data_IF_261769499695
#
_entry.id   IF_261769499695
#
_cell.length_a   1.000
_cell.length_b   1.000
_cell.length_c   1.000
_cell.angle_alpha   90.00
_cell.angle_beta   90.00
_cell.angle_gamma   90.00
#
_symmetry.space_group_name_H-M   'P 1'
#
loop_
_entity.id
_entity.type
_entity.pdbx_description
1 polymer ?
#
# COMPACT_ATOMS: atom_id res chain seq x y z
N UNK A 1 -43.37 -6.18 -52.69
CA UNK A 1 -42.56 -6.94 -51.51
C UNK A 1 -41.79 -6.92 -50.27
N UNK A 2 -42.45 -7.22 -50.05
CA UNK A 2 -41.78 -7.50 -48.14
C UNK A 2 -40.15 -7.52 -47.77
N UNK A 3 -39.44 -7.81 -47.24
CA UNK A 3 -39.63 -7.45 -45.30
C UNK A 3 -38.88 -6.68 -44.74
N UNK A 4 -38.93 -6.83 -43.39
CA UNK A 4 -38.99 -5.64 -42.17
C UNK A 4 -37.90 -7.35 -41.41
N UNK A 5 -36.66 -6.30 -40.98
CA UNK A 5 -36.31 -6.70 -39.55
C UNK A 5 -34.56 -6.21 -39.18
N UNK A 6 -34.34 -5.46 -38.49
CA UNK A 6 -34.96 -5.61 -37.07
C UNK A 6 -33.55 -4.70 -36.25
N UNK A 7 -34.14 -3.85 -35.58
CA UNK A 7 -33.04 -2.57 -33.85
C UNK A 7 -31.57 -3.77 -33.75
N UNK A 8 -30.69 -3.22 -33.56
CA UNK A 8 -29.62 -3.24 -32.13
C UNK A 8 -29.65 -1.76 -31.90
N UNK A 9 -30.17 -1.99 -30.55
CA UNK A 9 -29.37 -0.51 -30.01
C UNK A 9 -27.95 -0.48 -29.43
N UNK A 10 -27.34 0.86 -30.05
CA UNK A 10 -26.07 1.29 -29.30
C UNK A 10 -26.46 1.56 -27.50
N UNK A 11 -26.16 0.49 -26.92
CA UNK A 11 -26.56 0.57 -25.37
C UNK A 11 -25.59 -0.84 -24.89
N UNK A 12 -24.52 -0.62 -25.20
CA UNK A 12 -23.46 -1.58 -24.65
C UNK A 12 -23.24 -1.06 -22.87
N UNK A 13 -23.45 -2.24 -21.73
CA UNK A 13 -23.52 -2.02 -20.67
C UNK A 13 -21.92 -2.05 -20.15
N UNK A 14 -20.94 -1.19 -20.22
CA UNK A 14 -19.83 -0.71 -20.34
C UNK A 14 -19.66 -0.30 -18.90
N UNK A 15 -20.74 1.26 -18.86
CA UNK A 15 -20.58 1.99 -17.58
C UNK A 15 -20.46 1.05 -15.55
N UNK A 16 -21.40 0.07 -16.02
CA UNK A 16 -22.06 -0.26 -14.42
C UNK A 16 -21.39 -1.58 -14.55
N UNK A 17 -20.65 -2.29 -15.03
CA UNK A 17 -19.47 -3.11 -15.14
C UNK A 17 -18.01 -2.76 -14.36
N UNK A 18 -17.65 -1.49 -15.25
CA UNK A 18 -16.49 -0.64 -14.39
C UNK A 18 -16.19 -0.53 -13.30
N UNK A 19 -17.77 0.21 -13.29
CA UNK A 19 -18.09 1.18 -11.65
C UNK A 19 -18.44 0.21 -10.40
N UNK A 20 -18.92 -0.72 -10.90
CA UNK A 20 -18.99 -1.85 -9.67
C UNK A 20 -17.77 -2.63 -9.45
N UNK A 21 -17.07 -2.58 -10.67
CA UNK A 21 -15.60 -2.91 -10.26
C UNK A 21 -14.16 -2.13 -9.41
N UNK A 22 -14.70 -1.08 -9.70
CA UNK A 22 -14.02 0.24 -9.26
C UNK A 22 -14.23 0.27 -7.82
N UNK A 23 -15.45 0.23 -7.29
CA UNK A 23 -15.86 0.57 -5.67
C UNK A 23 -15.54 -0.87 -5.40
N UNK A 24 -15.23 -2.27 -5.97
CA UNK A 24 -14.82 -2.65 -5.14
C UNK A 24 -13.55 -2.97 -4.70
N UNK A 25 -12.90 -2.62 -5.86
CA UNK A 25 -11.58 -2.45 -5.68
C UNK A 25 -11.13 -0.88 -4.17
N UNK A 26 -11.72 -0.18 -4.38
CA UNK A 26 -11.53 0.89 -3.53
C UNK A 26 -12.06 0.30 -1.92
N UNK A 27 -12.90 -0.43 -1.70
CA UNK A 27 -13.25 -0.93 -0.81
C UNK A 27 -12.49 -2.29 -0.18
N UNK A 28 -11.91 -2.84 -1.20
CA UNK A 28 -10.91 -3.77 -0.42
C UNK A 28 -9.74 -3.16 -0.01
N UNK A 29 -8.79 -2.12 -0.55
CA UNK A 29 -8.19 -1.15 -0.32
C UNK A 29 -8.22 -0.86 0.90
N UNK A 30 -9.48 -0.08 1.55
CA UNK A 30 -9.34 0.72 2.37
C UNK A 30 -10.03 -0.23 3.80
N UNK A 31 -10.39 -1.10 3.07
CA UNK A 31 -10.37 -2.51 4.37
C UNK A 31 -8.39 -2.77 4.74
N UNK A 32 -8.06 -3.34 3.63
CA UNK A 32 -6.26 -2.86 3.85
C UNK A 32 -5.92 -2.14 4.99
N UNK A 33 -6.36 -0.70 4.37
CA UNK A 33 -5.56 0.05 5.06
C UNK A 33 -6.28 0.19 6.91
N UNK A 34 -7.28 -0.36 6.82
CA UNK A 34 -7.64 -0.77 8.91
C UNK A 34 -7.24 -1.55 8.63
N UNK A 35 -7.21 -2.79 8.43
CA UNK A 35 -6.36 -3.82 8.89
C UNK A 35 -4.61 -3.59 9.28
N UNK A 36 -4.28 -3.08 8.56
CA UNK A 36 -3.00 -2.44 9.03
C UNK A 36 -2.81 -1.40 9.60
N UNK A 37 -3.56 -0.67 10.28
CA UNK A 37 -3.94 0.55 11.28
C UNK A 37 -3.34 -0.08 12.86
N UNK A 38 -4.12 -1.54 12.64
CA UNK A 38 -4.56 -1.98 13.18
C UNK A 38 -3.74 -3.40 14.25
N UNK A 39 -2.16 -2.78 13.06
CA UNK A 39 -1.37 -4.03 13.06
C UNK A 39 -0.57 -3.95 14.35
N UNK A 40 -0.27 -4.67 15.53
CA UNK A 40 0.61 -4.33 16.75
C UNK A 40 2.30 -4.28 16.03
N UNK A 41 2.58 -5.00 15.02
CA UNK A 41 4.37 -4.90 14.06
C UNK A 41 3.99 -3.96 12.98
N UNK A 42 3.35 -2.72 12.83
CA UNK A 42 3.44 -1.71 11.16
C UNK A 42 4.45 -1.33 12.08
N UNK A 43 5.10 -0.83 10.63
CA UNK A 43 6.27 0.00 10.37
C UNK A 43 6.40 0.84 9.58
N UNK A 44 7.39 2.13 9.75
CA UNK A 44 7.65 3.32 9.26
C UNK A 44 8.35 2.99 8.52
N UNK A 45 8.65 3.36 7.01
CA UNK A 45 9.76 3.07 5.80
C UNK A 45 10.20 4.66 5.42
N UNK A 46 10.93 5.29 6.00
CA UNK A 46 11.74 6.72 5.55
C UNK A 46 12.27 6.58 4.26
N UNK A 47 11.48 6.65 2.80
CA UNK A 47 12.55 6.40 1.93
C UNK A 47 13.51 7.85 1.39
N UNK A 48 14.23 7.73 1.31
CA UNK A 48 15.41 8.91 0.45
C UNK A 48 15.72 8.45 -0.71
N UNK A 49 15.79 9.05 -2.45
CA UNK A 49 15.73 8.77 -3.46
C UNK A 49 16.53 9.90 -4.16
N UNK A 50 16.45 9.94 -5.57
CA UNK A 50 16.57 11.22 -6.36
C UNK A 50 15.35 11.96 -6.60
N UNK A 51 14.06 11.26 -6.55
CA UNK A 51 12.75 12.11 -5.90
C UNK A 51 12.69 12.74 -4.57
N UNK A 52 13.30 12.30 -3.86
CA UNK A 52 13.28 13.06 -2.38
C UNK A 52 12.50 12.58 -1.46
N UNK A 53 12.04 12.67 -0.61
CA UNK A 53 11.66 11.95 0.45
C UNK A 53 9.84 11.23 0.34
N UNK A 54 9.96 10.03 0.73
CA UNK A 54 8.80 9.61 0.80
C UNK A 54 8.38 8.86 2.33
N UNK A 55 7.38 8.38 2.64
CA UNK A 55 6.80 7.76 4.12
C UNK A 55 5.99 6.84 3.62
N UNK A 56 6.36 5.64 3.61
CA UNK A 56 5.42 3.98 3.73
C UNK A 56 4.83 3.48 5.02
N UNK A 57 3.79 2.89 5.01
CA UNK A 57 3.21 1.81 5.94
C UNK A 57 3.12 0.37 5.63
N UNK A 58 4.24 -0.36 6.23
CA UNK A 58 3.61 -1.88 5.99
C UNK A 58 3.69 -3.13 7.38
N UNK A 59 3.61 -4.28 7.13
CA UNK A 59 2.91 -4.98 8.18
C UNK A 59 5.05 -5.31 8.41
N UNK A 60 5.45 -5.07 9.33
CA UNK A 60 7.25 -5.18 9.85
C UNK A 60 7.42 -6.79 9.65
N UNK A 61 7.15 -7.48 8.96
CA UNK A 61 7.31 -9.40 8.61
C UNK A 61 8.66 -9.13 8.25
N UNK A 62 9.85 -10.20 8.48
CA UNK A 62 11.08 -9.95 8.11
C UNK A 62 11.09 -10.06 6.42
N UNK A 63 10.23 -11.31 6.32
CA UNK A 63 10.22 -11.20 4.75
C UNK A 63 9.36 -9.99 3.84
N UNK A 64 7.96 -9.34 4.66
CA UNK A 64 7.95 -7.27 4.01
C UNK A 64 9.45 -6.95 4.06
N UNK A 65 9.95 -6.80 4.90
CA UNK A 65 11.54 -5.97 5.09
C UNK A 65 11.67 -5.84 3.66
N UNK A 66 12.17 -7.61 3.91
CA UNK A 66 13.03 -8.13 2.89
C UNK A 66 12.68 -7.53 1.30
N UNK A 67 11.23 -8.05 1.37
CA UNK A 67 10.85 -7.27 -0.59
C UNK A 67 10.46 -6.13 0.01
N UNK A 68 10.44 -5.38 0.48
CA UNK A 68 10.04 -4.05 0.46
C UNK A 68 11.57 -3.16 -0.50
N UNK A 69 12.69 -3.81 0.69
CA UNK A 69 14.02 -2.99 0.49
C UNK A 69 13.88 -3.56 -1.04
N UNK A 70 14.18 -4.42 -0.98
CA UNK A 70 14.72 -5.28 -2.74
C UNK A 70 13.97 -4.92 -4.02
N UNK A 71 12.63 -4.44 -3.64
CA UNK A 71 11.98 -3.97 -4.78
C UNK A 71 12.47 -2.45 -4.96
N UNK A 72 13.84 -2.07 -4.46
CA UNK A 72 14.04 -0.28 -4.73
C UNK A 72 15.48 -0.30 -4.49
N UNK A 73 15.76 -1.03 -5.73
CA UNK A 73 17.28 -1.23 -5.50
C UNK A 73 18.32 0.25 -6.08
N UNK A 74 17.50 0.97 -6.25
CA UNK A 74 18.37 2.70 -6.62
C UNK A 74 17.84 3.99 -5.72
N UNK A 75 17.54 3.40 -4.94
CA UNK A 75 17.05 4.50 -3.70
C UNK A 75 18.84 4.78 -2.94
N UNK A 76 18.63 6.14 -2.43
CA UNK A 76 19.88 6.31 -1.64
C UNK A 76 19.93 5.77 -0.20
N UNK A 77 18.90 5.80 0.61
CA UNK A 77 18.45 5.18 1.84
C UNK A 77 17.27 4.74 2.11
N UNK A 78 16.72 3.83 3.03
CA UNK A 78 15.61 3.36 3.96
C UNK A 78 15.84 3.35 5.82
N UNK A 79 15.35 4.18 6.22
CA UNK A 79 14.92 4.09 7.38
C UNK A 79 14.12 3.38 8.05
N UNK A 80 13.92 2.49 8.60
CA UNK A 80 12.40 1.72 9.41
C UNK A 80 12.40 2.04 10.59
N UNK A 81 11.54 2.35 11.26
CA UNK A 81 11.16 2.93 12.16
C UNK A 81 10.03 1.57 12.89
N UNK A 82 9.71 1.61 14.17
CA UNK A 82 8.82 1.54 14.76
C UNK A 82 7.28 2.49 14.71
N UNK A 83 5.97 2.07 15.68
CA UNK A 83 4.94 3.00 16.01
C UNK A 83 5.91 4.15 17.17
N UNK A 84 6.53 3.97 17.72
CA UNK A 84 7.16 4.90 18.47
C UNK A 84 8.12 6.00 17.64
N UNK A 85 8.35 5.70 16.55
CA UNK A 85 8.87 6.60 15.33
C UNK A 85 10.77 6.31 16.13
N UNK A 86 10.77 4.92 16.41
CA UNK A 86 12.45 4.69 16.98
C UNK A 86 13.13 4.01 16.04
N UNK A 87 13.82 4.23 15.16
CA UNK A 87 14.55 3.72 14.04
C UNK A 87 15.26 1.88 14.42
N UNK A 88 15.32 1.23 13.83
CA UNK A 88 16.10 -0.13 14.42
C UNK A 88 16.57 -0.69 13.05
N UNK A 89 16.37 -0.26 11.76
CA UNK A 89 16.87 -1.06 10.37
C UNK A 89 17.44 0.73 9.62
N UNK A 90 18.74 0.59 9.15
CA UNK A 90 18.90 1.22 8.14
C UNK A 90 20.22 0.63 7.09
N UNK A 91 19.60 1.04 5.97
CA UNK A 91 20.32 0.68 4.13
C UNK A 91 21.18 1.89 3.89
N UNK A 92 22.02 1.50 3.21
CA UNK A 92 22.91 2.42 2.28
C UNK A 92 22.59 1.19 1.12
N UNK A 93 21.33 2.85 0.12
CA UNK A 93 20.73 1.87 -0.88
C UNK A 93 19.73 0.90 -0.61
N UNK A 94 20.31 -0.50 -1.17
CA UNK A 94 19.45 -1.45 -1.07
C UNK A 94 20.16 -2.23 0.16
N UNK A 95 21.16 -1.96 0.64
CA UNK A 95 22.14 -3.17 1.47
C UNK A 95 21.53 -2.33 2.82
N UNK A 96 21.32 -3.26 3.81
CA UNK A 96 21.60 -3.07 5.35
C UNK A 96 22.42 -3.05 5.79
N UNK A 97 23.05 -1.38 6.30
CA UNK A 97 23.68 -1.04 7.15
C UNK A 97 23.74 -1.15 8.82
N UNK A 98 22.89 -1.05 9.35
CA UNK A 98 22.54 -1.39 10.48
C UNK A 98 21.54 -2.10 10.96
N UNK A 99 21.27 -2.44 11.83
CA UNK A 99 20.43 -3.46 12.18
C UNK A 99 20.65 -3.81 14.10
N UNK A 100 20.50 -3.56 15.33
CA UNK A 100 20.88 -3.65 16.54
C UNK A 100 20.52 -5.25 17.23
N UNK A 101 19.12 -5.63 16.48
CA UNK A 101 18.36 -6.85 16.44
C UNK A 101 19.14 -7.99 15.67
N UNK A 102 20.03 -8.59 16.03
CA UNK A 102 20.65 -9.57 15.36
C UNK A 102 19.40 -10.76 15.06
N UNK A 103 18.94 -11.27 15.30
CA UNK A 103 17.70 -12.18 15.18
C UNK A 103 17.18 -11.63 13.51
N UNK A 104 16.64 -10.16 13.88
CA UNK A 104 15.58 -9.87 12.85
C UNK A 104 16.95 -9.58 11.67
N UNK A 105 17.59 -8.99 11.90
CA UNK A 105 18.82 -8.75 10.73
C UNK A 105 18.89 -10.38 10.10
N UNK A 106 19.24 -11.27 10.76
CA UNK A 106 19.50 -12.68 10.03
C UNK A 106 18.15 -12.99 9.63
N UNK A 107 16.67 -13.19 9.71
CA UNK A 107 15.96 -13.16 9.46
C UNK A 107 15.39 -12.75 8.05
N UNK A 108 15.34 -11.21 8.00
CA UNK A 108 15.74 -10.62 6.95
C UNK A 108 16.32 -10.58 5.64
N UNK A 109 17.40 -11.17 6.22
CA UNK A 109 18.63 -11.90 5.13
C UNK A 109 18.55 -12.64 3.92
N UNK A 110 18.03 -13.45 4.99
CA UNK A 110 17.34 -15.10 4.29
C UNK A 110 16.64 -14.89 3.16
N UNK A 111 15.86 -13.65 3.18
CA UNK A 111 14.88 -13.51 2.07
C UNK A 111 15.42 -12.23 1.18
N UNK A 112 16.16 -11.46 1.29
CA UNK A 112 16.94 -10.48 1.18
C UNK A 112 18.06 -10.61 0.37
N UNK A 113 18.97 -11.41 0.34
CA UNK A 113 19.84 -12.07 -0.38
C UNK A 113 19.79 -12.40 -1.41
N UNK A 114 18.66 -13.39 -1.84
CA UNK A 114 17.92 -14.14 -3.01
C UNK A 114 17.69 -12.89 -4.28
N UNK A 115 17.04 -11.71 -3.51
CA UNK A 115 16.40 -10.77 -4.37
C UNK A 115 17.49 -9.97 -4.63
N UNK A 116 18.52 -9.54 -4.08
CA UNK A 116 19.95 -8.89 -4.33
C UNK A 116 20.56 -9.73 -5.00
N UNK A 117 20.84 -10.97 -5.37
CA UNK A 117 21.61 -11.33 -6.06
C UNK A 117 20.87 -11.81 -7.77
N UNK A 118 19.33 -10.91 -7.39
CA UNK A 118 18.44 -11.94 -8.94
C UNK A 118 18.24 -13.02 -8.62
N UNK A 119 18.35 -13.83 -7.56
CA UNK A 119 17.65 -15.08 -7.82
C UNK A 119 16.17 -15.72 -7.83
N UNK A 120 15.38 -14.43 -6.81
CA UNK A 120 14.05 -14.19 -7.02
C UNK A 120 13.70 -13.07 -6.95
N UNK A 121 12.57 -12.50 -7.64
CA UNK A 121 12.14 -11.40 -7.69
C UNK A 121 11.39 -11.10 -6.20
N UNK A 122 11.51 -9.64 -6.06
CA UNK A 122 11.06 -8.80 -4.93
C UNK A 122 9.18 -9.08 -5.48
N UNK A 123 8.82 -9.67 -3.47
CA UNK A 123 7.51 -9.81 -3.87
C UNK A 123 6.44 -8.05 -3.60
N UNK A 124 5.44 -8.33 -4.15
CA UNK A 124 4.69 -7.09 -3.64
C UNK A 124 4.45 -6.79 -2.02
N UNK A 125 4.78 -5.55 -1.70
CA UNK A 125 4.41 -5.46 -0.18
C UNK A 125 3.17 -4.42 -0.32
N UNK A 126 2.16 -4.76 0.52
CA UNK A 126 0.83 -3.48 0.78
C UNK A 126 1.70 -2.70 2.03
N UNK A 127 2.48 -1.13 0.88
CA UNK A 127 2.63 -0.23 1.59
C UNK A 127 2.59 1.16 1.39
N UNK A 128 0.93 1.08 1.66
CA UNK A 128 0.26 2.68 1.40
C UNK A 128 1.27 4.16 2.15
N UNK A 129 1.19 4.60 0.70
CA UNK A 129 1.84 6.25 1.34
C UNK A 129 1.78 6.61 2.73
N UNK A 130 2.04 7.86 3.28
CA UNK A 130 1.74 8.31 4.42
C UNK A 130 0.30 9.22 3.84
N UNK A 131 1.05 9.65 3.01
CA UNK A 131 -0.37 10.78 2.35
C UNK A 131 -1.73 10.02 1.71
N UNK A 132 -1.72 8.71 1.27
CA UNK A 132 -2.61 7.54 1.33
C UNK A 132 -3.33 7.23 2.92
N UNK A 133 -2.51 6.93 3.60
CA UNK A 133 -3.17 6.70 5.16
C UNK A 133 -4.29 7.77 5.59
N UNK A 134 -3.25 9.07 5.70
CA UNK A 134 -4.09 10.34 6.45
C UNK A 134 -5.31 10.53 5.16
N UNK A 135 -5.77 10.59 4.12
CA UNK A 135 -6.76 10.64 3.09
C UNK A 135 -7.99 9.56 3.71
N UNK A 136 -7.51 7.97 3.86
CA UNK A 136 -8.16 7.14 4.30
C UNK A 136 -8.63 7.99 5.48
N UNK A 137 -7.81 8.02 6.63
CA UNK A 137 -8.29 8.91 8.19
C UNK A 137 -8.88 9.85 8.19
N UNK A 138 -8.74 11.03 7.32
CA UNK A 138 -10.07 11.63 7.31
C UNK A 138 -11.01 11.60 6.71
N UNK A 139 -11.37 10.57 5.72
CA UNK A 139 -12.62 10.12 5.34
C UNK A 139 -13.49 9.61 6.46
N UNK A 140 -12.53 8.94 7.44
CA UNK A 140 -13.25 8.26 8.40
C UNK A 140 -14.27 8.78 9.75
N UNK A 141 -13.05 9.86 9.85
CA UNK A 141 -13.80 11.04 10.72
C UNK A 141 -14.81 12.02 10.51
N UNK A 142 -15.36 12.12 8.92
CA UNK A 142 -16.29 12.99 8.49
C UNK A 142 -17.71 11.95 8.77
N UNK A 143 -18.43 13.03 9.92
CA UNK A 143 -20.18 12.15 9.81
C UNK A 143 -20.76 11.94 8.49
N UNK A 144 -20.81 10.71 8.64
CA UNK A 144 -21.86 10.95 7.04
C UNK A 144 -23.13 12.07 7.32
N UNK A 145 -23.17 13.18 6.75
CA UNK A 145 -24.36 14.11 6.59
C UNK A 145 -25.86 13.66 6.67
N UNK A 146 -25.97 13.39 7.78
CA UNK A 146 -27.10 12.51 8.30
C UNK A 146 -28.47 13.60 6.97
N UNK A 147 -29.10 12.97 6.33
CA UNK A 147 -30.44 13.54 5.15
C UNK A 147 -31.26 14.15 6.17
N UNK A 148 -30.92 15.61 5.25
CA UNK A 148 -31.91 16.97 5.62
C UNK A 148 -32.95 16.26 6.18
N UNK A 149 -33.66 16.24 6.99
CA UNK A 149 -34.75 15.90 7.70
C UNK A 149 -35.74 17.21 6.66
N UNK A 150 -36.62 17.35 5.51
CA UNK A 150 -37.42 17.77 4.85
C UNK A 150 -38.08 18.75 6.09
N UNK A 151 -37.81 19.98 6.29
CA UNK A 151 -38.63 21.09 7.50
C UNK A 151 -39.64 21.34 5.63
N UNK A 152 -40.81 20.58 6.03
CA UNK A 152 -42.47 21.47 5.90
C UNK A 152 -43.21 20.51 5.98
N UNK A 153 -44.12 21.85 7.00
CA UNK A 153 -44.56 23.09 6.15
C UNK A 153 -45.16 24.12 7.44
#
# INVERSE_FOLDING_TARGET
>A
MSNQKMNKPYGGNMGIAALTSDKTRDLARESQLAQLLEDDKLVCAHVYDDDGYTEYLFHGSPENIANFIGARPLVHQIVLTDREESPFLWTIGYFIDRCPDKVLLEEVKKALIPIQMCEVEAQPVFSPSIGEVVGYMMRQQLPEAQGGVACDP
#
